data_IF_191900349637
#
_entry.id   IF_191900349637
#
_cell.length_a   1.000
_cell.length_b   1.000
_cell.length_c   1.000
_cell.angle_alpha   90.00
_cell.angle_beta   90.00
_cell.angle_gamma   90.00
#
_symmetry.space_group_name_H-M   'P 1'
#
loop_
_entity.id
_entity.type
_entity.pdbx_description
1 polymer ?
#
# COMPACT_ATOMS: atom_id res chain seq x y z
N UNK A 1 9.04 19.79 1.27
CA UNK A 1 7.30 19.30 1.58
C UNK A 1 7.73 17.33 1.53
N UNK A 2 7.71 16.56 2.43
CA UNK A 2 8.21 15.61 2.37
C UNK A 2 7.07 14.54 2.02
N UNK A 3 6.97 14.15 0.53
CA UNK A 3 5.85 12.77 0.38
C UNK A 3 6.13 11.89 0.79
N UNK A 4 7.77 11.54 1.45
CA UNK A 4 7.50 10.29 2.46
C UNK A 4 6.89 9.75 3.56
N UNK A 5 6.84 11.00 4.64
CA UNK A 5 6.40 11.15 5.86
C UNK A 5 4.88 10.61 5.68
N UNK A 6 4.27 11.04 4.39
CA UNK A 6 2.47 10.65 4.34
C UNK A 6 2.53 9.01 3.91
N UNK A 7 3.48 9.17 3.05
CA UNK A 7 3.34 7.16 2.57
C UNK A 7 3.07 7.01 3.52
N UNK A 8 4.61 6.38 4.43
CA UNK A 8 4.90 5.97 5.80
C UNK A 8 3.91 5.86 6.59
N UNK A 9 3.53 6.56 6.78
CA UNK A 9 2.14 6.76 7.55
C UNK A 9 1.26 6.33 7.22
N UNK A 10 0.74 6.19 5.69
CA UNK A 10 -0.22 5.30 5.08
C UNK A 10 0.16 3.61 5.50
N UNK A 11 1.38 3.20 5.11
CA UNK A 11 1.98 2.26 4.87
C UNK A 11 2.27 1.40 6.83
N UNK A 12 2.20 2.81 7.21
CA UNK A 12 2.15 1.85 9.28
C UNK A 12 0.49 1.72 9.53
N UNK A 13 -0.34 2.33 8.31
CA UNK A 13 -1.88 1.95 8.77
C UNK A 13 -2.20 0.84 8.09
N UNK A 14 -1.75 0.37 7.20
CA UNK A 14 -1.81 -0.97 6.16
C UNK A 14 -2.13 -2.45 7.28
N UNK A 15 -1.29 -2.41 8.31
CA UNK A 15 -1.64 -3.65 9.52
C UNK A 15 -1.90 -3.22 10.23
N UNK A 16 -2.96 -2.07 10.38
CA UNK A 16 -4.32 -1.76 11.29
C UNK A 16 -5.11 -2.91 11.22
N UNK A 17 -5.51 -3.42 12.44
CA UNK A 17 -6.71 -4.40 12.10
C UNK A 17 -7.92 -3.90 12.15
N UNK A 18 -7.97 -2.76 12.39
CA UNK A 18 -9.60 -2.24 11.38
C UNK A 18 -9.65 -2.17 10.30
N UNK A 19 -10.84 -3.08 9.63
CA UNK A 19 -10.82 -2.93 8.21
C UNK A 19 -11.31 -1.46 7.53
N UNK A 20 -11.85 -0.30 8.11
CA UNK A 20 -12.38 0.95 7.29
C UNK A 20 -11.05 1.57 7.05
N UNK A 21 -9.85 1.61 8.17
CA UNK A 21 -8.67 2.25 7.82
C UNK A 21 -7.87 1.23 7.08
N UNK A 22 -7.64 0.07 6.60
CA UNK A 22 -7.20 -0.57 5.71
C UNK A 22 -7.79 0.03 4.14
N UNK A 23 -8.89 -0.30 4.17
CA UNK A 23 -9.86 0.40 3.07
C UNK A 23 -9.80 2.01 2.59
N UNK A 24 -9.72 2.93 3.45
CA UNK A 24 -9.41 4.42 3.32
C UNK A 24 -7.94 4.46 3.03
N UNK A 25 -7.16 3.43 3.21
CA UNK A 25 -5.34 4.16 3.29
C UNK A 25 -5.20 3.25 1.87
N UNK A 26 -5.99 1.76 1.32
CA UNK A 26 -5.93 1.34 0.22
C UNK A 26 -6.11 2.05 -0.92
N UNK A 27 -7.57 2.81 -0.61
CA UNK A 27 -8.02 3.78 -1.61
C UNK A 27 -6.98 4.77 -1.80
N UNK A 28 -6.35 5.59 -1.19
CA UNK A 28 -5.45 6.33 -1.37
C UNK A 28 -3.99 6.05 -1.78
N UNK A 29 -3.49 4.86 -1.45
CA UNK A 29 -2.25 4.09 -1.90
C UNK A 29 -3.05 3.99 -3.39
N UNK A 30 -4.55 3.59 -4.09
CA UNK A 30 -4.42 3.20 -5.29
C UNK A 30 -4.42 4.45 -6.06
N UNK A 31 -5.13 5.39 -5.30
CA UNK A 31 -4.77 7.40 -6.40
C UNK A 31 -3.72 7.66 -6.16
N UNK A 32 -2.40 7.17 -5.86
CA UNK A 32 -1.21 7.64 -5.93
C UNK A 32 -0.53 6.68 -7.58
N UNK A 33 -1.38 5.57 -7.73
CA UNK A 33 -1.37 4.93 -9.05
C UNK A 33 0.19 4.20 -8.96
N UNK A 34 0.29 4.05 -9.99
CA UNK A 34 1.84 3.02 -10.63
C UNK A 34 2.94 3.59 -10.04
N UNK A 35 2.97 5.17 -9.42
CA UNK A 35 4.38 5.43 -8.36
C UNK A 35 4.40 5.22 -7.35
N UNK A 36 3.57 4.45 -6.59
CA UNK A 36 3.83 4.05 -5.16
C UNK A 36 4.57 2.81 -5.38
N UNK A 37 4.10 1.82 -6.44
CA UNK A 37 4.67 0.49 -6.51
C UNK A 37 5.85 0.27 -6.11
N UNK A 38 7.15 1.29 -6.69
CA UNK A 38 8.72 0.75 -5.84
C UNK A 38 8.55 0.96 -4.66
N UNK A 39 7.73 1.67 -3.60
CA UNK A 39 7.87 1.82 -2.50
C UNK A 39 6.90 0.69 -1.86
N UNK A 40 5.69 0.27 -2.38
CA UNK A 40 5.07 -1.14 -2.02
C UNK A 40 6.22 -2.23 -1.97
N UNK A 41 7.06 -2.23 -3.16
CA UNK A 41 7.60 -3.54 -3.38
C UNK A 41 8.93 -3.77 -1.95
N UNK A 42 8.97 -2.36 -2.07
CA UNK A 42 10.60 -2.33 -1.09
C UNK A 42 10.04 -2.35 0.60
N UNK A 43 8.61 -1.88 0.88
CA UNK A 43 7.91 -2.47 1.96
C UNK A 43 7.84 -3.38 2.33
N UNK A 44 7.27 -4.72 1.10
CA UNK A 44 7.16 -5.72 1.46
C UNK A 44 8.23 -6.72 1.46
N UNK A 45 9.48 -6.46 0.53
CA UNK A 45 10.66 -6.86 1.14
C UNK A 45 11.29 -6.61 2.00
N UNK A 46 11.11 -5.54 2.47
CA UNK A 46 11.54 -5.49 4.13
C UNK A 46 10.46 -5.58 4.96
N UNK A 47 9.43 -5.78 5.02
CA UNK A 47 8.68 -6.30 5.94
C UNK A 47 8.65 -8.03 6.59
N UNK A 48 8.99 -8.44 7.59
CA UNK A 48 8.85 -9.73 8.08
C UNK A 48 7.31 -10.50 7.89
N UNK A 49 6.26 -9.70 8.58
CA UNK A 49 5.16 -10.15 8.79
C UNK A 49 3.89 -10.54 7.37
N UNK A 50 4.29 -11.76 7.21
CA UNK A 50 3.66 -11.98 6.15
C UNK A 50 2.11 -11.68 5.84
N UNK A 51 0.89 -11.48 6.65
CA UNK A 51 -0.28 -10.71 7.01
C UNK A 51 -0.30 -9.48 6.02
N UNK A 52 0.61 -8.28 6.07
CA UNK A 52 1.14 -6.98 5.56
C UNK A 52 1.98 -7.23 4.26
N UNK A 53 2.57 -8.24 3.95
CA UNK A 53 3.00 -8.51 3.05
C UNK A 53 1.72 -9.22 1.55
N UNK A 54 0.83 -9.92 2.35
CA UNK A 54 -0.36 -10.31 1.89
C UNK A 54 -1.40 -8.88 1.41
N UNK A 55 -1.58 -8.01 2.15
CA UNK A 55 -1.86 -7.04 1.80
C UNK A 55 -1.12 -6.20 0.85
N UNK A 56 -0.04 -5.88 1.04
CA UNK A 56 0.85 -5.15 -0.18
C UNK A 56 0.51 -6.06 -1.48
N UNK A 57 0.81 -7.34 -1.49
CA UNK A 57 0.47 -8.05 -2.40
C UNK A 57 -0.65 -7.26 -3.55
N UNK A 58 -1.77 -7.76 -2.52
CA UNK A 58 -3.35 -7.08 -3.13
C UNK A 58 -2.82 -5.90 -3.75
N UNK A 59 -2.27 -4.92 -2.58
CA UNK A 59 -2.70 -3.80 -3.44
C UNK A 59 -1.68 -3.25 -4.86
N UNK A 60 -0.45 -3.94 -5.19
CA UNK A 60 0.54 -3.77 -5.96
C UNK A 60 -0.44 -4.43 -7.08
N UNK A 61 -1.04 -5.79 -6.81
CA UNK A 61 -1.93 -6.38 -7.82
C UNK A 61 -2.89 -5.27 -8.71
N UNK A 62 -3.83 -4.63 -7.08
CA UNK A 62 -5.11 -3.91 -7.54
C UNK A 62 -4.62 -2.63 -8.81
N UNK A 63 -3.32 -1.74 -7.94
CA UNK A 63 -2.62 -1.51 -9.10
C UNK A 63 -2.31 -1.43 -10.14
N UNK A 64 -1.74 -2.76 -10.70
CA UNK A 64 -1.45 -2.61 -11.96
C UNK A 64 -2.64 -3.55 -13.01
N UNK A 65 -3.98 -4.03 -11.78
CA UNK A 65 -4.97 -4.44 -13.02
C UNK A 65 -5.67 -2.95 -12.72
N UNK A 66 -5.81 -2.02 -12.39
CA UNK A 66 -6.71 -0.98 -12.97
C UNK A 66 -6.58 -0.29 -14.35
N UNK A 67 -5.59 -1.18 -14.86
CA UNK A 67 -5.54 -0.25 -16.22
C UNK A 67 -6.41 -0.89 -16.85
N UNK A 68 -7.15 -2.12 -16.31
CA UNK A 68 -7.49 -2.99 -17.77
C UNK A 68 -9.36 -2.51 -17.70
N UNK A 69 -9.42 -1.27 -17.58
CA UNK A 69 -11.03 -0.96 -17.70
C UNK A 69 -11.22 0.42 -18.55
#
# INVERSE_FOLDING_TARGET
>A
MHPTREINALFSLIDDPDEEVYASVSSRIIAYGKSIIPNLEHLWETNPNEHVQDRIELLIHRLHFQDLV
#
